data_IF_182786108755
#
_entry.id   IF_182786108755
#
_cell.length_a   1.000
_cell.length_b   1.000
_cell.length_c   1.000
_cell.angle_alpha   90.00
_cell.angle_beta   90.00
_cell.angle_gamma   90.00
#
_symmetry.space_group_name_H-M   'P 1'
#
loop_
_entity.id
_entity.type
_entity.pdbx_description
1 polymer ?
#
# COMPACT_ATOMS: atom_id res chain seq x y z
N UNK A 1 11.27 -9.71 -11.04
CA UNK A 1 12.25 -10.03 -12.21
C UNK A 1 13.16 -10.13 -12.18
N UNK A 2 14.20 -9.07 -11.61
CA UNK A 2 15.65 -8.82 -11.57
C UNK A 2 16.13 -9.97 -10.38
N UNK A 3 15.39 -9.85 -9.68
CA UNK A 3 16.00 -10.54 -8.14
C UNK A 3 15.51 -12.22 -8.54
N UNK A 4 14.68 -12.22 -9.64
CA UNK A 4 14.35 -13.85 -9.81
C UNK A 4 15.37 -14.40 -11.23
N UNK A 5 16.15 -13.81 -11.65
CA UNK A 5 16.89 -13.65 -12.80
C UNK A 5 15.89 -13.85 -14.27
N UNK A 6 15.18 -13.44 -14.46
CA UNK A 6 14.13 -12.98 -15.93
C UNK A 6 15.08 -12.07 -16.55
N UNK A 7 14.98 -12.76 -17.97
CA UNK A 7 16.04 -11.61 -18.84
C UNK A 7 15.40 -10.54 -18.73
N UNK A 8 15.93 -9.36 -18.92
CA UNK A 8 14.91 -8.05 -19.25
C UNK A 8 15.00 -7.81 -21.15
N UNK A 9 14.35 -7.19 -21.31
CA UNK A 9 14.09 -6.93 -23.04
C UNK A 9 14.95 -5.63 -22.77
N UNK A 10 15.70 -4.89 -24.02
CA UNK A 10 16.37 -3.88 -24.43
C UNK A 10 15.44 -2.61 -24.04
N UNK A 11 14.00 -2.64 -23.83
CA UNK A 11 13.28 -1.45 -23.78
C UNK A 11 12.59 -1.53 -22.03
N UNK A 12 12.53 -2.50 -20.84
CA UNK A 12 12.02 -2.36 -20.01
C UNK A 12 12.58 -1.10 -18.94
N UNK A 13 13.85 -1.38 -19.03
CA UNK A 13 14.72 -0.11 -18.20
C UNK A 13 14.36 1.22 -18.92
N UNK A 14 14.51 1.66 -20.24
CA UNK A 14 13.72 2.93 -20.66
C UNK A 14 12.19 3.50 -20.18
N UNK A 15 11.87 2.07 -20.36
CA UNK A 15 10.16 1.95 -19.66
C UNK A 15 10.17 2.46 -18.21
N UNK A 16 10.64 1.88 -17.37
CA UNK A 16 10.65 2.27 -15.74
C UNK A 16 11.23 3.33 -15.77
N UNK A 17 12.29 3.78 -16.20
CA UNK A 17 12.84 5.46 -16.13
C UNK A 17 11.58 6.40 -16.55
N UNK A 18 11.14 6.37 -17.79
CA UNK A 18 9.77 7.22 -18.14
C UNK A 18 8.64 7.27 -17.38
N UNK A 19 8.73 5.74 -16.76
CA UNK A 19 7.10 5.98 -15.79
C UNK A 19 7.81 6.48 -14.29
N UNK A 20 9.27 6.19 -13.77
CA UNK A 20 9.34 7.42 -12.46
C UNK A 20 9.47 8.93 -12.88
N UNK A 21 9.77 8.77 -14.09
CA UNK A 21 10.27 10.63 -14.08
C UNK A 21 8.46 10.97 -14.21
N UNK A 22 7.44 9.98 -14.76
CA UNK A 22 5.70 10.09 -14.83
C UNK A 22 5.63 10.85 -13.43
N UNK A 23 5.87 9.60 -12.45
CA UNK A 23 5.42 9.66 -11.21
C UNK A 23 6.28 10.62 -10.61
N UNK A 24 7.42 11.30 -10.74
CA UNK A 24 7.48 12.61 -9.83
C UNK A 24 6.98 13.78 -10.01
N UNK A 25 6.23 13.98 -11.48
CA UNK A 25 5.64 15.29 -12.01
C UNK A 25 3.93 15.02 -11.62
N UNK A 26 3.64 13.72 -10.33
CA UNK A 26 2.53 14.23 -9.50
C UNK A 26 2.75 13.72 -8.52
N UNK A 27 4.07 13.81 -7.56
CA UNK A 27 4.27 13.64 -6.54
C UNK A 27 3.04 14.36 -5.33
N UNK A 28 3.10 15.67 -6.22
CA UNK A 28 1.94 16.64 -5.17
C UNK A 28 0.48 16.82 -5.79
N UNK A 29 0.07 15.98 -6.22
CA UNK A 29 -1.28 15.99 -6.75
C UNK A 29 -2.29 14.88 -5.92
N UNK A 30 -3.03 15.03 -4.94
CA UNK A 30 -4.47 14.49 -4.84
C UNK A 30 -4.66 13.41 -6.08
N UNK A 31 -5.46 12.24 -5.50
CA UNK A 31 -5.82 11.55 -6.27
C UNK A 31 -7.28 10.67 -5.81
N UNK A 32 -7.99 10.18 -6.25
CA UNK A 32 -8.47 8.78 -5.87
C UNK A 32 -8.57 7.08 -5.02
N UNK A 33 -7.44 7.27 -4.87
CA UNK A 33 -6.91 5.92 -4.31
C UNK A 33 -6.85 4.65 -5.12
N UNK A 34 -6.67 4.00 -4.83
CA UNK A 34 -7.02 2.31 -5.61
C UNK A 34 -8.03 2.34 -5.47
N UNK A 35 -8.95 2.90 -5.13
CA UNK A 35 -10.62 2.39 -4.95
C UNK A 35 -11.17 2.95 -5.81
N UNK A 36 -10.78 4.51 -6.51
CA UNK A 36 -11.30 5.25 -7.92
C UNK A 36 -12.35 5.67 -6.75
N UNK A 37 -12.58 6.10 -5.68
CA UNK A 37 -13.37 6.71 -4.75
C UNK A 37 -13.99 8.16 -5.35
N UNK A 38 -15.31 8.24 -5.66
CA UNK A 38 -16.23 9.19 -5.94
C UNK A 38 -15.92 10.38 -5.80
N UNK A 39 -15.03 10.28 -4.60
CA UNK A 39 -15.21 11.91 -3.26
C UNK A 39 -14.07 12.50 -3.88
N UNK A 40 -14.03 14.27 -3.05
CA UNK A 40 -12.87 14.27 -3.50
C UNK A 40 -11.59 14.02 -3.75
N UNK A 41 -10.91 14.45 -4.10
CA UNK A 41 -9.20 13.70 -4.43
C UNK A 41 -8.24 14.11 -3.05
N UNK A 42 -7.57 13.10 -2.53
CA UNK A 42 -6.65 13.21 -1.59
C UNK A 42 -5.83 12.47 -1.53
N UNK A 43 -4.88 12.72 -0.88
CA UNK A 43 -3.51 12.16 -0.63
C UNK A 43 -3.59 11.17 0.40
N UNK A 44 -3.81 9.92 -0.68
CA UNK A 44 -3.74 8.49 -0.39
C UNK A 44 -2.56 8.07 0.27
N UNK A 45 -2.25 7.29 1.83
CA UNK A 45 -1.30 6.89 2.44
C UNK A 45 -0.88 5.91 0.80
N UNK A 46 -1.65 4.98 0.87
CA UNK A 46 -1.31 3.69 -0.26
C UNK A 46 -1.03 4.38 -1.48
N UNK A 47 -1.48 5.48 -2.40
CA UNK A 47 -0.47 5.94 -3.35
C UNK A 47 0.44 6.43 -3.18
N UNK A 48 0.84 7.05 -2.24
CA UNK A 48 1.88 7.76 -1.75
C UNK A 48 2.86 6.57 -1.43
N UNK A 49 2.58 5.24 -0.68
CA UNK A 49 3.56 4.29 -0.56
C UNK A 49 3.89 3.48 -2.18
N UNK A 50 3.26 3.75 -3.08
CA UNK A 50 2.97 2.86 -4.10
C UNK A 50 4.33 3.87 -4.74
N UNK A 51 4.60 5.03 -5.28
CA UNK A 51 5.20 6.10 -5.44
C UNK A 51 6.52 5.59 -4.96
N UNK A 52 6.11 5.90 -3.33
CA UNK A 52 8.05 5.64 -2.80
C UNK A 52 8.23 4.15 -3.05
N UNK A 53 7.27 3.56 -3.47
CA UNK A 53 7.95 1.83 -3.79
C UNK A 53 8.42 1.65 -5.46
N UNK A 54 7.76 2.63 -6.02
CA UNK A 54 8.71 3.16 -7.69
C UNK A 54 9.69 3.54 -7.39
N UNK A 55 10.10 4.64 -6.84
CA UNK A 55 11.45 5.35 -6.75
C UNK A 55 12.39 3.71 -5.79
N UNK A 56 11.71 3.34 -4.85
CA UNK A 56 12.78 2.44 -4.24
C UNK A 56 13.19 1.48 -5.15
N UNK A 57 12.63 1.17 -6.38
CA UNK A 57 12.80 -0.22 -7.04
C UNK A 57 13.93 0.36 -8.21
N UNK A 58 13.73 2.03 -8.22
CA UNK A 58 14.76 2.68 -9.20
C UNK A 58 16.00 2.57 -8.74
N UNK A 59 16.44 2.95 -7.27
CA UNK A 59 17.11 3.15 -6.64
C UNK A 59 18.10 1.88 -6.36
N UNK A 60 17.33 0.48 -6.11
CA UNK A 60 17.92 -0.68 -6.12
C UNK A 60 18.06 -1.22 -7.44
N UNK A 61 17.23 -0.77 -8.21
CA UNK A 61 17.94 -1.02 -10.05
C UNK A 61 19.28 -0.31 -10.42
N UNK A 62 19.62 0.59 -9.82
CA UNK A 62 20.92 1.43 -9.81
C UNK A 62 22.11 0.56 -9.04
N UNK A 63 22.09 0.39 -7.68
CA UNK A 63 22.59 0.01 -6.64
C UNK A 63 23.42 -1.62 -6.65
N UNK A 64 22.17 -2.29 -7.09
CA UNK A 64 22.42 -3.84 -6.83
C UNK A 64 22.36 -4.19 -8.21
N UNK A 65 22.57 -3.67 -9.22
CA UNK A 65 21.72 -4.47 -10.75
C UNK A 65 22.94 -3.47 -11.71
N UNK A 66 23.25 -2.19 -11.32
CA UNK A 66 24.34 -1.24 -12.07
C UNK A 66 23.69 -0.85 -12.95
N UNK A 67 22.02 -0.53 -13.10
CA UNK A 67 21.58 -0.04 -14.41
C UNK A 67 21.51 1.74 -14.39
N UNK A 68 21.67 2.14 -15.15
CA UNK A 68 21.89 4.01 -15.01
C UNK A 68 20.72 4.62 -15.10
N UNK A 69 21.26 5.01 -14.02
CA UNK A 69 20.10 6.50 -13.52
C UNK A 69 20.55 7.63 -12.68
N UNK A 70 20.00 8.31 -12.11
CA UNK A 70 20.09 9.51 -11.36
C UNK A 70 19.80 9.19 -10.07
N UNK A 71 20.43 7.93 -9.08
CA UNK A 71 19.94 7.38 -8.11
C UNK A 71 20.11 8.53 -6.93
N UNK A 72 20.84 9.60 -6.20
CA UNK A 72 20.99 10.35 -5.62
C UNK A 72 19.59 11.12 -5.79
N UNK A 73 19.03 11.52 -6.78
CA UNK A 73 18.20 12.21 -6.91
C UNK A 73 16.91 11.28 -6.51
N UNK A 74 16.82 10.34 -7.01
CA UNK A 74 15.89 9.54 -6.78
C UNK A 74 15.61 8.83 -4.86
N UNK A 75 17.05 8.97 -4.14
CA UNK A 75 16.86 8.83 -3.19
C UNK A 75 16.62 9.74 -2.53
N UNK A 76 16.62 10.67 -2.31
CA UNK A 76 15.98 11.99 -2.25
C UNK A 76 14.58 12.15 -2.00
N UNK A 77 13.77 11.75 -3.48
CA UNK A 77 12.38 11.34 -3.48
C UNK A 77 11.95 10.27 -2.77
N UNK A 78 12.84 9.08 -2.59
CA UNK A 78 12.18 8.32 -1.82
C UNK A 78 12.05 8.75 -0.55
N UNK A 79 13.08 9.06 0.30
CA UNK A 79 12.89 9.66 1.45
C UNK A 79 12.52 10.57 2.03
N UNK A 80 11.81 11.62 0.80
CA UNK A 80 10.98 12.94 1.17
C UNK A 80 9.33 11.60 1.33
N UNK A 81 9.46 10.89 0.12
CA UNK A 81 8.10 10.12 0.65
C UNK A 81 7.82 9.43 1.71
N UNK A 82 8.70 9.04 2.32
CA UNK A 82 8.67 8.14 3.69
C UNK A 82 8.78 9.06 4.19
N UNK A 83 9.10 10.47 4.65
CA UNK A 83 9.17 11.62 5.68
C UNK A 83 7.64 11.72 5.42
N UNK A 84 6.93 12.00 4.82
CA UNK A 84 5.73 12.43 4.47
C UNK A 84 4.71 11.58 4.51
N UNK A 85 4.58 10.05 4.62
CA UNK A 85 4.03 9.08 5.23
C UNK A 85 3.89 8.89 6.67
N UNK A 86 4.77 8.89 7.02
CA UNK A 86 5.56 8.87 8.72
C UNK A 86 4.81 10.16 9.36
N UNK A 87 4.62 11.11 8.81
CA UNK A 87 4.19 12.52 9.61
C UNK A 87 2.71 12.81 9.18
N UNK A 88 2.24 12.10 8.05
CA UNK A 88 0.75 12.49 7.40
C UNK A 88 -0.23 11.09 7.08
N UNK A 89 0.43 10.04 6.97
CA UNK A 89 -0.41 8.91 6.69
C UNK A 89 -0.36 8.15 7.74
N UNK A 90 -0.07 8.45 9.02
CA UNK A 90 0.08 8.03 10.36
C UNK A 90 -0.76 8.98 11.59
N UNK A 91 -1.67 8.03 12.50
CA UNK A 91 -2.67 8.56 13.33
C UNK A 91 -3.04 7.95 14.59
N UNK A 92 -3.17 8.37 15.64
CA UNK A 92 -3.32 7.28 16.94
C UNK A 92 -2.22 5.68 16.46
N UNK A 93 -1.26 6.36 16.17
CA UNK A 93 -0.37 4.87 16.43
C UNK A 93 -0.37 3.86 15.30
N UNK A 94 -1.42 4.76 14.17
CA UNK A 94 -1.46 3.64 13.23
C UNK A 94 -1.15 4.05 11.88
N UNK A 95 -1.11 3.43 10.51
CA UNK A 95 -1.96 3.78 9.29
C UNK A 95 -2.96 4.39 9.17
N UNK A 96 -3.03 5.15 8.46
CA UNK A 96 -4.58 5.67 8.14
C UNK A 96 -4.68 6.12 6.42
N UNK A 97 -5.80 5.66 5.98
CA UNK A 97 -6.50 5.86 4.65
C UNK A 97 -5.84 7.09 3.50
N UNK A 98 -5.88 8.14 4.52
CA UNK A 98 -5.24 9.35 3.66
C UNK A 98 -4.85 10.51 4.82
N UNK A 99 -4.40 11.44 4.38
CA UNK A 99 -4.10 12.68 5.31
C UNK A 99 -5.41 13.72 5.93
N UNK A 100 -5.37 13.82 7.28
CA UNK A 100 -5.96 14.55 8.04
C UNK A 100 -7.68 13.39 8.42
N UNK A 101 -7.34 11.69 7.98
CA UNK A 101 -8.39 10.99 8.73
C UNK A 101 -7.81 10.41 10.07
N UNK A 102 -8.40 9.44 10.41
CA UNK A 102 -8.38 8.73 11.45
C UNK A 102 -9.00 7.07 10.84
N UNK A 103 -9.61 7.03 9.93
CA UNK A 103 -9.86 6.00 9.01
C UNK A 103 -8.84 4.90 8.46
N UNK A 104 -9.17 3.89 8.62
CA UNK A 104 -8.53 2.73 7.77
C UNK A 104 -8.99 2.17 6.89
N UNK A 105 -8.51 1.76 5.74
CA UNK A 105 -8.53 0.61 4.37
C UNK A 105 -8.20 -0.43 4.45
N UNK A 106 -8.38 -1.54 3.59
CA UNK A 106 -7.79 -2.50 3.20
C UNK A 106 -6.65 -2.02 2.32
N UNK A 107 -6.29 -1.17 1.64
CA UNK A 107 -5.03 -1.21 0.60
C UNK A 107 -3.85 -0.92 1.50
N UNK A 108 -3.61 -0.48 2.70
CA UNK A 108 -2.87 -0.59 3.63
C UNK A 108 -2.41 -1.80 4.08
N UNK A 109 -3.00 -3.18 4.01
CA UNK A 109 -2.38 -3.96 4.25
C UNK A 109 -1.36 -4.46 2.78
N UNK A 110 -1.02 -3.86 1.95
CA UNK A 110 -0.18 -3.59 0.73
C UNK A 110 1.50 -2.63 1.40
N UNK A 111 1.13 -2.34 2.31
CA UNK A 111 2.28 -1.36 3.08
C UNK A 111 3.34 -2.81 3.13
N UNK A 112 3.67 -3.55 4.20
CA UNK A 112 4.06 -4.80 4.30
C UNK A 112 4.95 -5.52 3.35
N UNK A 113 3.95 -5.43 1.97
CA UNK A 113 4.02 -6.68 0.97
C UNK A 113 5.28 -5.83 -0.05
N UNK A 114 4.82 -4.39 -0.03
CA UNK A 114 5.66 -3.29 -0.94
C UNK A 114 7.14 -3.16 -0.29
N UNK A 115 7.55 -3.66 1.01
CA UNK A 115 8.54 -3.44 1.89
C UNK A 115 8.55 -1.96 2.49
N UNK A 116 7.66 -0.74 2.48
CA UNK A 116 7.53 0.10 3.35
C UNK A 116 7.62 0.03 5.08
N UNK A 117 7.55 -1.08 5.72
CA UNK A 117 7.57 -1.43 6.68
C UNK A 117 7.39 -2.97 6.79
N UNK A 118 7.98 -3.22 7.93
CA UNK A 118 8.15 -4.81 8.79
C UNK A 118 6.29 -4.99 8.94
N UNK A 119 6.38 -6.29 8.94
CA UNK A 119 4.70 -6.96 9.08
C UNK A 119 4.67 -6.69 10.55
N UNK A 120 5.56 -6.41 11.74
CA UNK A 120 5.41 -6.31 13.06
C UNK A 120 5.89 -5.15 13.32
N UNK A 121 5.97 -4.06 12.50
CA UNK A 121 5.93 -2.48 13.09
C UNK A 121 4.89 -2.41 13.63
N UNK A 122 4.84 -1.87 14.60
CA UNK A 122 3.66 -1.19 15.82
C UNK A 122 2.58 -0.67 15.24
N UNK A 123 3.09 0.49 14.38
CA UNK A 123 1.51 1.18 13.52
C UNK A 123 1.26 -0.31 12.86
N UNK A 124 1.56 -1.01 11.72
CA UNK A 124 1.52 -1.62 10.79
C UNK A 124 0.02 -2.75 12.09
N UNK A 125 0.54 -3.54 13.31
CA UNK A 125 0.07 -4.01 13.88
C UNK A 125 -1.48 -3.37 14.55
N UNK A 126 -1.14 -2.07 14.96
CA UNK A 126 -2.31 -1.54 15.21
C UNK A 126 -3.41 -1.00 14.11
N UNK A 127 -2.59 -0.81 12.72
CA UNK A 127 -3.26 -0.78 11.40
C UNK A 127 -4.22 -2.14 11.04
N UNK A 128 -3.35 -3.18 11.75
CA UNK A 128 -4.17 -4.57 11.30
C UNK A 128 -5.19 -4.71 12.44
N UNK A 129 -5.44 -4.31 13.18
CA UNK A 129 -6.24 -4.52 14.74
C UNK A 129 -7.13 -3.63 14.21
N UNK A 130 -7.30 -2.44 13.51
CA UNK A 130 -8.36 -1.39 13.20
C UNK A 130 -9.16 -1.88 12.03
N UNK A 131 -8.78 -2.35 11.34
CA UNK A 131 -9.03 -3.12 10.12
C UNK A 131 -9.77 -4.50 10.47
N UNK A 132 -9.11 -5.66 11.25
CA UNK A 132 -10.70 -6.43 11.64
C UNK A 132 -11.11 -5.81 12.58
N UNK A 133 -11.33 -4.90 13.21
CA UNK A 133 -12.62 -4.28 14.40
C UNK A 133 -13.01 -3.51 13.00
N UNK A 134 -13.07 -2.97 12.23
CA UNK A 134 -14.20 -1.91 11.56
C UNK A 134 -14.11 -2.55 10.28
N UNK A 135 -13.30 -3.55 9.78
CA UNK A 135 -13.75 -3.93 8.21
C UNK A 135 -13.42 -5.27 8.00
N UNK A 136 -13.98 -6.25 9.11
CA UNK A 136 -14.07 -7.39 8.62
C UNK A 136 -15.61 -7.46 8.90
N UNK A 137 -16.19 -8.47 8.06
CA UNK A 137 -17.66 -8.89 7.84
C UNK A 137 -18.03 -10.40 7.61
N UNK A 138 -18.30 -11.13 8.64
CA UNK A 138 -18.57 -12.63 8.32
C UNK A 138 -17.16 -13.32 7.74
N UNK A 139 -16.26 -12.64 8.85
CA UNK A 139 -14.49 -13.44 8.58
C UNK A 139 -13.77 -12.97 7.12
N UNK A 140 -14.63 -12.05 6.32
CA UNK A 140 -13.70 -11.11 5.20
C UNK A 140 -13.58 -10.05 5.27
N UNK A 141 -12.56 -9.33 4.53
CA UNK A 141 -12.14 -8.15 4.51
C UNK A 141 -12.94 -7.45 3.60
N UNK A 142 -13.49 -6.01 4.19
CA UNK A 142 -14.62 -4.96 3.29
C UNK A 142 -12.98 -4.23 2.70
N UNK A 143 -13.01 -3.62 1.50
CA UNK A 143 -12.39 -2.46 1.06
C UNK A 143 -12.37 -1.15 1.92
N UNK A 144 -13.12 -0.96 2.31
CA UNK A 144 -13.52 0.35 3.35
C UNK A 144 -15.02 0.79 4.04
N UNK A 145 -14.89 1.55 5.08
CA UNK A 145 -16.60 2.30 5.45
C UNK A 145 -17.03 2.55 4.63
N UNK A 146 -17.90 2.69 4.04
CA UNK A 146 -18.78 3.24 3.38
C UNK A 146 -19.82 4.46 4.36
N UNK A 147 -19.67 4.16 5.65
CA UNK A 147 -20.73 4.83 6.17
C UNK A 147 -19.74 5.83 7.12
N UNK A 148 -18.15 6.33 6.81
CA UNK A 148 -17.64 7.71 6.84
C UNK A 148 -17.64 8.84 5.42
N UNK A 149 -18.98 8.02 4.56
CA UNK A 149 -19.47 9.07 3.70
C UNK A 149 -17.86 9.41 2.58
N UNK A 150 -17.11 8.08 2.55
CA UNK A 150 -16.14 8.83 1.40
C UNK A 150 -16.28 8.36 0.07
N UNK A 151 -16.98 7.51 -0.21
CA UNK A 151 -17.67 7.06 -1.41
C UNK A 151 -18.58 7.78 -1.89
N UNK A 152 -19.66 8.33 -1.20
CA UNK A 152 -20.90 9.62 -1.90
C UNK A 152 -22.03 8.47 -1.95
N UNK A 153 -21.74 7.14 -2.06
CA UNK A 153 -22.83 6.27 -1.98
C UNK A 153 -23.86 5.63 -1.13
N UNK A 154 -24.60 5.40 -1.15
CA UNK A 154 -25.86 4.93 -0.17
C UNK A 154 -25.72 3.49 -0.31
N UNK A 155 -25.58 2.69 0.97
CA UNK A 155 -26.03 1.41 1.14
C UNK A 155 -24.24 0.57 1.60
N UNK A 156 -24.58 -0.71 1.59
CA UNK A 156 -23.73 -1.23 2.28
C UNK A 156 -22.68 -1.94 1.21
N UNK A 157 -21.25 -2.02 1.97
CA UNK A 157 -20.25 -2.38 1.14
C UNK A 157 -20.00 -4.20 1.40
N UNK A 158 -19.66 -4.69 0.28
CA UNK A 158 -19.87 -6.05 0.40
C UNK A 158 -18.35 -6.65 0.37
N UNK A 159 -17.64 -7.87 1.38
CA UNK A 159 -16.49 -7.64 1.40
C UNK A 159 -15.82 -8.41 0.03
N UNK A 160 -14.49 -7.90 0.04
CA UNK A 160 -13.94 -8.29 -1.22
C UNK A 160 -12.71 -8.86 -1.46
N UNK A 161 -12.98 -10.40 -1.47
CA UNK A 161 -12.18 -11.29 -1.63
C UNK A 161 -10.19 -10.85 -1.76
N UNK A 162 -9.55 -10.21 -2.23
CA UNK A 162 -8.50 -9.38 -2.36
C UNK A 162 -8.01 -9.01 -1.34
N UNK A 163 -9.30 -8.25 -0.72
CA UNK A 163 -8.81 -7.72 0.70
C UNK A 163 -8.65 -8.71 1.73
N UNK A 164 -9.13 -9.79 1.81
CA UNK A 164 -9.17 -11.25 2.49
C UNK A 164 -7.22 -11.66 2.17
N UNK A 165 -7.21 -11.70 1.15
CA UNK A 165 -5.94 -12.58 0.72
C UNK A 165 -4.53 -11.42 0.66
N UNK A 166 -4.81 -10.37 1.17
CA UNK A 166 -3.77 -9.03 1.28
C UNK A 166 -3.98 -9.18 2.94
N UNK A 167 -4.62 -9.91 3.87
CA UNK A 167 -4.33 -9.82 5.29
C UNK A 167 -4.02 -10.96 5.80
N UNK A 168 -3.83 -12.41 4.55
CA UNK A 168 -3.23 -13.74 5.22
C UNK A 168 -1.29 -12.84 5.44
N UNK A 169 -1.03 -13.20 4.25
CA UNK A 169 0.45 -12.87 4.54
C UNK A 169 0.51 -11.98 5.43
N UNK A 170 -0.27 -11.01 5.87
CA UNK A 170 0.27 -9.93 6.64
C UNK A 170 -0.16 -10.68 8.25
N UNK A 171 -1.02 -11.07 8.29
CA UNK A 171 -0.80 -12.95 9.35
C UNK A 171 0.00 -13.56 9.71
N UNK A 172 0.77 -14.34 8.27
CA UNK A 172 1.60 -15.18 8.40
C UNK A 172 2.85 -14.35 8.69
N UNK A 173 3.30 -13.54 8.59
CA UNK A 173 4.31 -12.41 8.48
C UNK A 173 4.59 -12.38 10.38
N UNK A 174 3.61 -11.46 10.48
CA UNK A 174 3.29 -11.22 12.01
C UNK A 174 3.45 -12.87 12.97
N UNK A 175 3.52 -13.63 12.50
CA UNK A 175 3.41 -14.71 13.27
C UNK A 175 2.21 -15.58 13.38
N UNK A 176 0.87 -14.82 13.43
CA UNK A 176 -0.34 -15.44 13.54
C UNK A 176 -0.79 -16.40 12.31
N UNK A 177 -0.08 -17.22 12.17
CA UNK A 177 -0.15 -18.35 11.49
C UNK A 177 -1.80 -19.37 11.59
N UNK A 178 -2.12 -19.08 12.59
CA UNK A 178 -3.40 -19.77 12.78
C UNK A 178 -4.22 -18.74 11.88
N UNK A 179 -4.27 -17.71 12.23
CA UNK A 179 -5.43 -16.82 11.64
C UNK A 179 -5.32 -16.45 10.40
N UNK A 180 -4.16 -16.83 9.47
CA UNK A 180 -3.49 -16.55 8.23
C UNK A 180 -4.26 -18.26 7.32
N UNK A 181 -4.10 -19.35 8.14
CA UNK A 181 -5.27 -20.52 7.47
C UNK A 181 -6.30 -20.78 8.03
N UNK A 182 -6.80 -20.28 8.46
CA UNK A 182 -8.14 -20.21 8.97
C UNK A 182 -8.83 -18.50 7.90
N UNK A 183 -8.16 -17.76 7.66
CA UNK A 183 -9.17 -17.02 6.72
C UNK A 183 -9.03 -17.73 5.40
N UNK A 184 -7.62 -18.69 4.55
CA UNK A 184 -7.65 -19.03 3.60
C UNK A 184 -8.93 -20.08 3.55
N UNK A 185 -9.15 -20.91 4.50
CA UNK A 185 -10.26 -22.21 4.18
C UNK A 185 -11.09 -21.30 4.46
N UNK A 186 -11.52 -20.23 4.77
CA UNK A 186 -12.99 -19.83 4.86
C UNK A 186 -13.78 -19.17 3.34
N UNK A 187 -12.90 -19.04 2.66
CA UNK A 187 -13.39 -18.68 0.97
C UNK A 187 -13.81 -20.10 0.02
N UNK A 188 -13.08 -21.05 0.68
CA UNK A 188 -13.49 -22.28 0.29
C UNK A 188 -14.36 -23.34 0.60
N UNK A 189 -15.34 -22.77 1.95
CA UNK A 189 -16.07 -23.54 2.38
C UNK A 189 -17.59 -22.56 1.82
#
# INVERSE_FOLDING_TARGET
ARDAGLQESMHSWPLERALLHHVERQLDRPDNGIWEIRGEPRLFTHSRAMMWAAFDRGVRAVEEHGLPGPVEHWRAVRERLRAEIDERGVADGRFVQYEGTTEVDASLLALPQIGFCAADDPRMLATVAEIERTLMRDGLVLRYRTASGIDGLDGDEHPFLACSFWLVPQYARSGRMKDATALIDRPCA
#
